data_IF_179920770417
#
_entry.id   IF_179920770417
#
_cell.length_a   1.000
_cell.length_b   1.000
_cell.length_c   1.000
_cell.angle_alpha   90.00
_cell.angle_beta   90.00
_cell.angle_gamma   90.00
#
_symmetry.space_group_name_H-M   'P 1'
#
loop_
_entity.id
_entity.type
_entity.pdbx_description
1 polymer ?
#
# COMPACT_ATOMS: atom_id res chain seq x y z
N UNK A 1 -19.28 12.55 -8.29
CA UNK A 1 -19.84 11.23 -8.03
C UNK A 1 -19.42 10.51 -6.57
N UNK A 2 -19.00 10.81 -6.04
CA UNK A 2 -18.19 10.66 -4.54
C UNK A 2 -19.21 10.94 -3.29
N UNK A 3 -19.55 12.20 -3.04
CA UNK A 3 -19.97 12.52 -1.73
C UNK A 3 -20.96 11.60 -1.11
N UNK A 4 -21.69 10.89 -1.33
CA UNK A 4 -22.17 9.91 -0.30
C UNK A 4 -21.30 9.13 0.17
N UNK A 5 -20.46 8.33 -1.09
CA UNK A 5 -19.68 7.05 -0.59
C UNK A 5 -18.73 8.14 0.65
N UNK A 6 -17.82 8.90 -0.08
CA UNK A 6 -17.19 9.96 1.09
C UNK A 6 -17.41 10.21 2.41
N UNK A 7 -18.91 10.85 2.60
CA UNK A 7 -19.78 10.61 4.02
C UNK A 7 -19.54 9.33 4.21
N UNK A 8 -19.99 8.14 3.81
CA UNK A 8 -20.54 6.95 4.52
C UNK A 8 -19.15 6.62 4.42
N UNK A 9 -17.92 6.80 4.22
CA UNK A 9 -16.42 5.87 4.77
C UNK A 9 -15.66 7.06 5.76
N UNK A 10 -16.22 8.19 5.73
CA UNK A 10 -16.05 9.17 6.83
C UNK A 10 -16.67 8.59 8.28
N UNK A 11 -18.21 8.57 7.80
CA UNK A 11 -18.81 8.24 8.97
C UNK A 11 -18.19 6.30 9.80
N UNK A 12 -17.92 5.71 8.91
CA UNK A 12 -17.71 3.66 9.06
C UNK A 12 -16.44 4.44 9.87
N UNK A 13 -15.18 5.03 9.44
CA UNK A 13 -13.68 5.43 10.02
C UNK A 13 -13.90 6.02 11.43
N UNK A 14 -15.31 6.85 11.74
CA UNK A 14 -15.51 7.85 12.77
C UNK A 14 -16.06 6.41 13.88
N UNK A 15 -16.68 5.43 13.38
CA UNK A 15 -17.24 4.55 14.40
C UNK A 15 -16.13 4.00 14.44
N UNK A 16 -15.43 3.16 13.72
CA UNK A 16 -14.26 2.46 13.95
C UNK A 16 -13.21 2.99 14.96
N UNK A 17 -12.98 4.04 14.83
CA UNK A 17 -12.00 4.95 15.69
C UNK A 17 -12.72 5.20 17.29
N UNK A 18 -14.17 5.09 17.75
CA UNK A 18 -15.01 4.87 18.44
C UNK A 18 -15.17 6.25 18.86
N UNK A 19 -15.03 6.95 17.85
CA UNK A 19 -15.60 8.57 18.11
C UNK A 19 -17.41 8.45 17.72
N UNK A 20 -18.05 7.40 17.29
CA UNK A 20 -19.52 7.73 17.00
C UNK A 20 -19.72 6.13 17.43
N UNK A 21 -21.32 6.24 17.55
CA UNK A 21 -22.19 4.73 17.87
C UNK A 21 -22.28 3.82 16.38
N UNK A 22 -22.52 2.90 16.34
CA UNK A 22 -22.60 2.36 15.58
C UNK A 22 -21.83 1.31 15.07
N UNK A 23 -21.92 0.32 13.50
CA UNK A 23 -20.99 -0.55 13.01
C UNK A 23 -20.62 0.00 11.69
N UNK A 24 -19.50 0.35 12.12
CA UNK A 24 -18.63 0.46 10.60
C UNK A 24 -17.86 -0.65 9.98
N UNK A 25 -17.37 -1.80 10.39
CA UNK A 25 -17.29 -2.50 10.16
C UNK A 25 -18.28 -3.11 8.35
N UNK A 26 -18.69 -3.14 8.70
CA UNK A 26 -20.56 -3.79 7.05
C UNK A 26 -20.34 -2.72 6.45
N UNK A 27 -20.06 -1.47 7.00
CA UNK A 27 -20.45 -0.03 6.15
C UNK A 27 -18.56 -0.26 5.38
N UNK A 28 -17.81 -0.46 5.38
CA UNK A 28 -16.46 -0.42 5.02
C UNK A 28 -16.41 -1.63 4.56
N UNK A 29 -16.76 -2.82 4.73
CA UNK A 29 -16.86 -3.93 3.77
C UNK A 29 -18.08 -3.99 2.28
N UNK A 30 -19.24 -3.24 2.65
CA UNK A 30 -20.21 -2.84 1.83
C UNK A 30 -19.22 -2.13 0.27
N UNK A 31 -18.69 -1.03 0.98
CA UNK A 31 -17.61 0.30 0.43
C UNK A 31 -16.60 -0.15 -0.70
N UNK A 32 -15.95 -1.23 0.04
CA UNK A 32 -15.11 -2.21 -0.35
C UNK A 32 -15.22 -2.87 -1.48
N UNK A 33 -16.83 -3.41 -1.59
CA UNK A 33 -17.12 -4.78 -2.59
C UNK A 33 -17.74 -3.51 -3.48
N UNK A 34 -18.07 -2.28 -3.13
CA UNK A 34 -18.89 -1.10 -4.33
C UNK A 34 -16.97 -1.02 -4.71
N UNK A 35 -15.87 -1.42 -4.59
CA UNK A 35 -14.82 -0.93 -5.33
C UNK A 35 -14.11 0.62 -5.05
N UNK A 36 -14.86 0.91 -3.65
CA UNK A 36 -14.71 2.31 -3.29
C UNK A 36 -12.88 2.40 -2.54
N UNK A 37 -11.75 3.09 -3.16
CA UNK A 37 -10.86 2.72 -3.29
C UNK A 37 -10.36 2.50 -1.65
N UNK A 38 -10.68 4.07 -0.87
CA UNK A 38 -10.13 4.12 0.35
C UNK A 38 -10.73 3.38 1.25
N UNK A 39 -12.05 2.35 1.29
CA UNK A 39 -12.47 1.55 1.62
C UNK A 39 -11.74 0.50 1.82
N UNK A 40 -11.46 0.23 0.41
CA UNK A 40 -10.67 -1.46 -0.15
C UNK A 40 -8.97 -1.10 1.30
N UNK A 41 -8.16 0.18 0.67
CA UNK A 41 -6.90 0.47 1.31
C UNK A 41 -7.25 0.14 3.28
N UNK A 42 -8.63 0.77 3.75
CA UNK A 42 -8.97 0.63 5.22
C UNK A 42 -9.11 -0.80 5.47
N UNK A 43 -9.89 -1.32 4.77
CA UNK A 43 -10.40 -2.92 5.09
C UNK A 43 -8.84 -3.66 5.02
N UNK A 44 -7.92 -3.41 4.25
CA UNK A 44 -6.63 -4.36 3.77
C UNK A 44 -6.08 -4.13 5.33
N UNK A 45 -5.69 -2.73 5.76
CA UNK A 45 -4.71 -2.40 6.68
C UNK A 45 -5.62 -3.07 8.26
N UNK A 46 -6.51 -2.91 8.32
CA UNK A 46 -7.63 -3.31 9.42
C UNK A 46 -7.46 -5.48 9.16
N UNK A 47 -7.46 -6.02 8.01
CA UNK A 47 -7.45 -7.25 7.89
C UNK A 47 -5.39 -7.51 8.50
N UNK A 48 -4.68 -6.77 7.93
CA UNK A 48 -3.15 -6.94 8.14
C UNK A 48 -2.99 -6.44 9.86
N UNK A 49 -3.45 -6.19 10.84
CA UNK A 49 -2.97 -5.78 12.30
C UNK A 49 -2.36 -6.73 12.95
N UNK A 50 -2.65 -7.86 12.88
CA UNK A 50 -1.53 -8.85 13.37
C UNK A 50 -0.17 -8.48 12.77
N UNK A 51 0.08 -7.61 11.63
CA UNK A 51 1.34 -7.64 10.84
C UNK A 51 1.93 -8.71 10.37
N UNK A 52 1.26 -9.96 10.59
CA UNK A 52 2.09 -11.38 9.89
C UNK A 52 1.67 -11.11 8.64
N UNK A 53 2.63 -12.05 7.45
CA UNK A 53 3.32 -11.79 6.30
C UNK A 53 2.08 -12.94 5.43
N UNK A 54 1.35 -13.77 6.47
CA UNK A 54 0.67 -14.61 6.28
C UNK A 54 -1.01 -13.96 5.49
N UNK A 55 -1.60 -13.04 6.37
CA UNK A 55 -2.35 -12.62 6.54
C UNK A 55 -2.63 -11.34 4.89
N UNK A 56 -1.59 -11.27 4.66
CA UNK A 56 -1.62 -10.61 3.18
C UNK A 56 -2.43 -10.53 2.12
N UNK A 57 -2.41 -12.37 2.23
CA UNK A 57 -3.12 -13.66 0.94
C UNK A 57 -2.19 -13.28 -0.24
N UNK A 58 -3.03 -13.69 -1.22
CA UNK A 58 -2.31 -13.47 -2.43
C UNK A 58 -2.93 -12.40 -3.60
N UNK A 59 -2.10 -11.80 -4.37
CA UNK A 59 -2.62 -10.42 -4.93
C UNK A 59 -3.93 -10.77 -5.54
N UNK A 60 -3.87 -12.45 -6.45
CA UNK A 60 -5.23 -12.62 -7.09
C UNK A 60 -6.43 -12.80 -6.76
N UNK A 61 -6.25 -12.86 -4.91
CA UNK A 61 -7.23 -12.76 -4.29
C UNK A 61 -8.03 -11.78 -3.82
N UNK A 62 -9.22 -11.44 -4.66
CA UNK A 62 -10.29 -10.02 -4.20
C UNK A 62 -10.45 -9.47 -2.94
N UNK A 63 -10.09 -10.51 -2.02
CA UNK A 63 -10.92 -10.17 -0.55
C UNK A 63 -9.40 -9.97 0.15
N UNK A 64 -8.20 -10.69 -0.58
CA UNK A 64 -7.08 -11.30 0.27
C UNK A 64 -6.56 -8.81 0.53
N UNK A 65 -5.81 -8.84 1.62
CA UNK A 65 -5.37 -7.36 1.68
C UNK A 65 -4.56 -6.69 0.54
N UNK A 66 -3.40 -8.01 0.52
CA UNK A 66 -2.80 -7.60 -1.10
C UNK A 66 -3.61 -7.26 -2.32
N UNK A 67 -4.88 -8.67 -2.27
CA UNK A 67 -5.85 -8.15 -3.73
C UNK A 67 -6.51 -6.78 -3.23
N UNK A 68 -7.01 -6.74 -2.17
CA UNK A 68 -7.58 -5.19 -2.11
C UNK A 68 -6.52 -3.87 -2.73
N UNK A 69 -5.46 -3.91 -2.19
CA UNK A 69 -4.80 -3.03 -2.39
C UNK A 69 -4.16 -3.28 -3.88
N UNK A 70 -4.10 -3.94 -4.62
CA UNK A 70 -3.90 -4.07 -5.99
C UNK A 70 -5.16 -3.74 -6.79
N UNK A 71 -6.41 -4.01 -6.47
CA UNK A 71 -7.38 -3.54 -7.15
C UNK A 71 -7.84 -2.18 -6.94
N UNK A 72 -7.53 -1.35 -5.90
CA UNK A 72 -7.27 -0.27 -5.42
C UNK A 72 -6.60 0.71 -7.08
N UNK A 73 -5.62 0.12 -6.66
CA UNK A 73 -4.32 0.70 -7.03
C UNK A 73 -4.96 0.57 -9.11
N UNK A 74 -5.40 -0.50 -9.17
CA UNK A 74 -5.85 -0.25 -10.61
C UNK A 74 -6.96 0.42 -10.89
N UNK A 75 -7.54 1.10 -9.62
CA UNK A 75 -8.84 1.78 -10.11
C UNK A 75 -8.49 3.09 -10.10
N UNK A 76 -7.09 3.35 -9.70
CA UNK A 76 -6.15 4.64 -9.52
C UNK A 76 -6.37 5.63 -8.23
N UNK A 77 -6.43 4.64 -7.22
CA UNK A 77 -5.79 5.08 -5.95
C UNK A 77 -4.41 5.41 -5.66
N UNK A 78 -4.30 6.57 -5.65
CA UNK A 78 -3.13 7.02 -5.47
C UNK A 78 -2.12 6.50 -4.72
N UNK A 79 -2.83 6.71 -3.19
CA UNK A 79 -2.13 5.95 -2.17
C UNK A 79 -1.91 4.31 -2.17
N UNK A 80 -2.71 3.62 -2.60
CA UNK A 80 -2.62 1.97 -2.90
C UNK A 80 -1.21 1.21 -3.58
N UNK A 81 -0.64 1.84 -4.32
CA UNK A 81 1.11 1.73 -4.75
C UNK A 81 2.00 1.82 -3.23
N UNK A 82 1.66 3.11 -2.40
CA UNK A 82 3.05 3.01 -1.87
C UNK A 82 2.73 2.51 -0.98
N UNK A 83 0.87 2.03 0.19
CA UNK A 83 0.66 1.32 0.69
C UNK A 83 1.48 -0.71 0.78
N UNK A 84 0.93 -0.96 -0.84
CA UNK A 84 1.59 -2.10 -1.04
C UNK A 84 3.06 -1.99 -1.12
N UNK A 85 3.85 -1.09 -1.58
CA UNK A 85 5.09 -1.13 -1.30
C UNK A 85 5.92 -0.95 0.59
N UNK A 86 5.27 -0.27 1.10
CA UNK A 86 5.25 -0.42 2.53
C UNK A 86 4.58 -1.88 3.45
N UNK A 87 3.62 -2.76 2.61
CA UNK A 87 3.36 -3.77 3.32
C UNK A 87 4.27 -4.43 2.98
N UNK A 88 4.94 -4.95 1.42
CA UNK A 88 6.01 -5.67 1.50
C UNK A 88 7.20 -5.58 2.28
N UNK A 89 7.69 -4.22 1.97
CA UNK A 89 8.63 -3.98 3.08
C UNK A 89 8.64 -4.59 4.15
N UNK A 90 7.22 -4.55 4.80
CA UNK A 90 7.38 -5.02 6.09
C UNK A 90 7.24 -6.38 6.05
N UNK A 91 7.29 -7.06 4.91
CA UNK A 91 6.62 -8.64 4.62
C UNK A 91 8.61 -9.31 4.65
N UNK A 92 9.13 -8.41 4.48
CA UNK A 92 10.59 -8.54 3.79
C UNK A 92 11.04 -8.63 2.50
N UNK A 93 10.03 -8.66 1.90
CA UNK A 93 9.96 -8.51 0.09
C UNK A 93 10.77 -7.29 -0.72
N UNK A 94 12.08 -6.92 -0.62
CA UNK A 94 12.58 -5.80 -0.97
C UNK A 94 12.75 -5.45 -2.48
N UNK A 95 12.26 -7.05 -3.28
CA UNK A 95 12.18 -6.57 -4.81
C UNK A 95 10.93 -6.23 -5.24
N UNK A 96 9.62 -6.57 -4.39
CA UNK A 96 8.50 -5.99 -4.36
C UNK A 96 8.12 -4.81 -3.82
N UNK A 97 8.69 -4.46 -2.63
CA UNK A 97 9.11 -3.14 -2.45
C UNK A 97 9.44 -1.95 -3.50
N UNK A 98 10.64 -2.61 -3.55
CA UNK A 98 10.94 -1.48 -5.01
C UNK A 98 10.03 -1.42 -6.50
N UNK A 99 9.43 -2.59 -6.72
CA UNK A 99 8.79 -2.38 -8.16
C UNK A 99 7.17 -1.31 -7.58
N UNK A 100 6.49 -1.60 -5.79
CA UNK A 100 5.67 -0.69 -6.28
C UNK A 100 5.75 0.63 -5.70
N UNK A 101 6.89 0.87 -5.20
CA UNK A 101 7.63 2.06 -4.93
C UNK A 101 8.06 2.94 -5.94
N UNK A 102 8.17 2.44 -7.28
CA UNK A 102 8.51 2.85 -8.16
C UNK A 102 7.26 3.07 -9.15
N UNK A 103 6.49 2.53 -9.08
CA UNK A 103 4.17 2.48 -9.39
C UNK A 103 4.12 3.77 -9.32
N UNK A 104 4.56 4.18 -7.45
CA UNK A 104 3.97 5.35 -7.06
C UNK A 104 4.41 6.14 -7.07
N UNK A 105 5.64 6.06 -7.53
CA UNK A 105 6.46 7.60 -7.88
C UNK A 105 6.19 7.96 -9.40
N UNK A 106 6.05 7.21 -9.93
CA UNK A 106 5.24 7.60 -11.81
C UNK A 106 4.00 8.35 -11.46
N UNK A 107 2.94 7.57 -10.61
CA UNK A 107 1.72 7.72 -10.39
C UNK A 107 1.71 9.46 -9.92
N UNK A 108 3.58 9.87 -9.44
CA UNK A 108 3.26 11.53 -8.76
C UNK A 108 3.13 11.54 -7.52
N UNK A 109 3.54 10.64 -6.98
CA UNK A 109 3.80 10.70 -5.39
C UNK A 109 4.86 10.67 -5.02
N UNK A 110 5.59 12.07 -4.48
CA UNK A 110 6.73 11.95 -4.16
C UNK A 110 7.03 11.67 -2.93
N UNK A 111 6.54 11.35 -1.92
CA UNK A 111 6.98 10.37 -1.28
C UNK A 111 7.49 9.44 -1.36
N UNK A 112 6.72 8.75 -1.99
CA UNK A 112 7.35 7.15 -2.67
C UNK A 112 8.51 8.04 -3.67
N UNK A 113 8.70 9.23 -4.63
CA UNK A 113 9.66 9.25 -5.07
C UNK A 113 11.40 9.52 -4.71
N UNK A 114 10.50 10.22 -3.06
CA UNK A 114 11.60 10.61 -2.23
C UNK A 114 12.49 9.16 -1.67
N UNK A 115 11.28 8.47 -0.98
CA UNK A 115 11.91 7.23 -0.86
C UNK A 115 12.61 6.59 -1.77
N UNK A 116 12.14 6.13 -2.54
CA UNK A 116 12.80 5.83 -4.05
C UNK A 116 14.23 6.01 -3.84
N UNK A 117 14.33 7.03 -4.07
CA UNK A 117 15.92 8.12 -3.99
C UNK A 117 16.94 7.36 -2.61
N UNK A 118 16.04 7.71 -1.39
CA UNK A 118 16.62 7.00 -0.30
C UNK A 118 17.53 5.64 -0.62
N UNK A 119 16.25 4.75 -1.18
CA UNK A 119 16.38 3.31 -0.71
C UNK A 119 17.60 2.80 -1.52
N UNK A 120 17.71 3.70 -2.61
CA UNK A 120 18.44 3.26 -3.74
C UNK A 120 19.89 3.88 -3.26
N UNK A 121 20.14 4.89 -2.37
CA UNK A 121 21.23 5.19 -1.86
C UNK A 121 21.62 4.23 -1.07
N UNK A 122 21.22 3.98 -0.02
CA UNK A 122 20.95 2.88 1.27
C UNK A 122 21.50 1.38 1.07
N UNK A 123 21.50 1.00 0.07
CA UNK A 123 21.88 -0.49 -0.90
C UNK A 123 23.33 -0.68 -1.04
N UNK A 124 24.42 -0.46 0.00
CA UNK A 124 25.69 -1.49 -0.30
C UNK A 124 25.34 -2.68 0.20
N UNK A 125 25.92 -3.58 -1.23
CA UNK A 125 25.50 -5.28 -0.67
C UNK A 125 25.09 -5.70 -1.89
N UNK A 126 25.42 -7.25 -1.80
CA UNK A 126 25.04 -7.57 -3.25
C UNK A 126 24.22 -8.79 -3.67
N UNK A 127 22.68 -8.51 -3.05
CA UNK A 127 21.61 -8.96 -3.31
C UNK A 127 21.28 -7.90 -4.17
N UNK A 128 21.81 -6.92 -5.23
CA UNK A 128 21.77 -6.07 -6.09
C UNK A 128 21.96 -6.65 -7.31
N UNK A 129 23.04 -7.94 -6.82
CA UNK A 129 23.83 -8.66 -8.17
C UNK A 129 22.63 -9.46 -8.47
N UNK A 130 22.38 -10.08 -8.04
CA UNK A 130 20.70 -10.77 -8.83
C UNK A 130 19.90 -10.29 -9.13
N UNK A 131 19.78 -9.17 -9.23
CA UNK A 131 18.87 -8.00 -9.83
C UNK A 131 18.96 -7.41 -10.94
N UNK A 132 20.41 -7.57 -11.60
CA UNK A 132 21.49 -6.88 -12.54
C UNK A 132 21.35 -5.74 -12.40
N UNK A 133 21.15 -4.96 -11.01
CA UNK A 133 21.19 -3.55 -11.36
C UNK A 133 22.61 -2.92 -10.33
N UNK A 134 23.80 -3.23 -10.65
CA UNK A 134 24.68 -2.41 -9.86
C UNK A 134 24.48 -0.69 -10.34
N UNK A 135 24.21 -0.18 -9.22
CA UNK A 135 24.48 1.05 -9.72
C UNK A 135 26.08 1.18 -9.28
N UNK A 136 26.80 2.09 -10.00
CA UNK A 136 28.34 2.00 -9.74
C UNK A 136 28.46 3.02 -7.84
N UNK A 137 29.12 2.04 -7.61
CA UNK A 137 29.36 2.48 -5.90
C UNK A 137 29.64 4.14 -6.23
N UNK A 138 28.85 5.11 -5.53
CA UNK A 138 29.22 6.31 -5.47
C UNK A 138 30.36 6.04 -4.53
N UNK A 139 31.50 6.59 -4.98
CA UNK A 139 32.74 6.70 -3.91
C UNK A 139 32.27 8.42 -3.19
N UNK A 140 31.45 8.08 -2.67
CA UNK A 140 31.17 9.18 -1.62
C UNK A 140 32.43 10.32 -1.14
N UNK A 141 32.73 11.01 -2.18
CA UNK A 141 34.17 12.01 -1.67
C UNK A 141 34.26 13.34 -2.48
N UNK A 142 33.54 14.60 -2.50
CA UNK A 142 33.47 16.25 -2.06
C UNK A 142 32.72 16.18 -1.73
#
# INVERSE_FOLDING_TARGET
MSDRSDRLFSRAEAILAGKSNGFGMPILQMLAHKRYGPAMLSLAARKTDTGKRADLGRFSDATSPAGLMYRAFQQGEVNAAQNLALTLFYAGDLPGYRKWLRRAARGGDKDAAKELSRFEVRQPYPLARRMKRIRPFRRDGS
#
